data_IF_147298538347
#
_entry.id   IF_147298538347
#
_cell.length_a   1.000
_cell.length_b   1.000
_cell.length_c   1.000
_cell.angle_alpha   90.00
_cell.angle_beta   90.00
_cell.angle_gamma   90.00
#
_symmetry.space_group_name_H-M   'P 1'
#
loop_
_entity.id
_entity.type
_entity.pdbx_description
1 polymer ?
#
# COMPACT_ATOMS: atom_id res chain seq x y z
N UNK A 1 -2.18 -28.16 4.90
CA UNK A 1 -2.16 -27.03 3.86
C UNK A 1 -0.75 -26.53 3.30
N UNK A 2 -1.15 -26.18 1.62
CA UNK A 2 -0.17 -25.41 1.01
C UNK A 2 0.93 -24.17 1.43
N UNK A 3 1.39 -23.74 2.67
CA UNK A 3 1.67 -22.57 2.91
C UNK A 3 2.00 -21.85 1.93
N UNK A 4 3.02 -22.20 1.15
CA UNK A 4 4.07 -21.56 0.06
C UNK A 4 3.28 -20.82 -0.71
N UNK A 5 2.01 -22.08 -1.35
CA UNK A 5 1.28 -21.60 -2.21
C UNK A 5 0.58 -20.18 -1.56
N UNK A 6 0.05 -20.30 -0.70
CA UNK A 6 -1.13 -19.29 -0.28
C UNK A 6 0.17 -18.02 0.04
N UNK A 7 1.86 -18.50 0.46
CA UNK A 7 2.51 -16.95 0.75
C UNK A 7 2.33 -16.83 -0.86
N UNK A 8 3.13 -17.47 -1.90
CA UNK A 8 2.99 -16.91 -3.14
C UNK A 8 1.50 -16.14 -3.28
N UNK A 9 0.64 -16.34 -3.76
CA UNK A 9 -0.84 -15.92 -3.91
C UNK A 9 -0.76 -14.65 -2.91
N UNK A 10 -0.66 -13.96 -1.97
CA UNK A 10 -0.75 -13.11 -1.03
C UNK A 10 0.35 -12.27 -1.50
N UNK A 11 1.98 -12.53 -2.03
CA UNK A 11 2.87 -11.96 -2.92
C UNK A 11 2.18 -11.25 -3.73
N UNK A 12 1.56 -11.91 -4.83
CA UNK A 12 1.28 -11.48 -6.39
C UNK A 12 0.25 -10.91 -6.21
N UNK A 13 -0.83 -10.77 -5.24
CA UNK A 13 -1.66 -9.74 -4.96
C UNK A 13 -1.56 -8.61 -4.16
N UNK A 14 -0.43 -8.56 -3.55
CA UNK A 14 -0.19 -7.48 -2.23
C UNK A 14 0.83 -6.58 -3.71
N UNK A 15 1.43 -7.32 -4.15
CA UNK A 15 2.14 -6.54 -5.02
C UNK A 15 1.57 -5.81 -6.59
N UNK A 16 0.53 -6.61 -7.14
CA UNK A 16 -0.49 -6.30 -7.60
C UNK A 16 -1.01 -4.90 -7.21
N UNK A 17 -1.55 -5.06 -6.47
CA UNK A 17 -2.40 -3.58 -5.90
C UNK A 17 -1.31 -2.62 -5.73
N UNK A 18 -0.23 -2.48 -5.22
CA UNK A 18 0.73 -1.99 -5.30
C UNK A 18 1.41 -0.65 -6.11
N UNK A 19 1.61 -2.10 -7.70
CA UNK A 19 1.76 -1.68 -8.77
C UNK A 19 0.73 -0.56 -9.23
N UNK A 20 -0.39 -1.16 -9.21
CA UNK A 20 -1.93 -0.46 -9.61
C UNK A 20 -1.84 0.95 -9.22
N UNK A 21 -1.49 1.31 -7.96
CA UNK A 21 -1.83 2.09 -7.27
C UNK A 21 -0.49 2.75 -7.42
N UNK A 22 0.70 2.63 -7.31
CA UNK A 22 1.57 3.13 -8.26
C UNK A 22 1.92 3.58 -9.57
N UNK A 23 1.08 3.08 -10.21
CA UNK A 23 0.89 3.56 -12.31
C UNK A 23 0.47 4.95 -11.67
N UNK A 24 -0.79 4.85 -11.24
CA UNK A 24 -2.01 5.60 -11.44
C UNK A 24 -1.27 7.00 -10.48
N UNK A 25 -0.49 6.63 -9.49
CA UNK A 25 0.47 7.83 -8.76
C UNK A 25 1.17 8.51 -9.76
N UNK A 26 2.20 8.04 -10.93
CA UNK A 26 3.17 8.10 -11.50
C UNK A 26 2.62 8.84 -12.50
N UNK A 27 1.19 8.28 -13.01
CA UNK A 27 0.16 9.15 -13.91
C UNK A 27 -0.47 10.61 -13.57
N UNK A 28 0.14 10.97 -11.78
CA UNK A 28 -0.81 12.23 -11.33
C UNK A 28 -2.01 12.20 -11.03
N UNK A 29 -2.75 11.11 -11.49
CA UNK A 29 -4.32 11.13 -10.84
C UNK A 29 -5.42 11.81 -10.11
N UNK A 30 -5.74 12.71 -11.09
CA UNK A 30 -6.40 14.11 -10.95
C UNK A 30 -7.34 14.12 -9.79
N UNK A 31 -8.08 13.03 -8.82
CA UNK A 31 -8.43 12.83 -8.00
C UNK A 31 -7.99 13.23 -6.42
N UNK A 32 -6.83 12.14 -6.85
CA UNK A 32 -6.03 11.63 -5.90
C UNK A 32 -5.00 13.26 -5.84
N UNK A 33 -4.66 14.01 -6.59
CA UNK A 33 -3.97 15.41 -6.67
C UNK A 33 -4.91 16.46 -6.05
N UNK A 34 -6.30 16.32 -6.14
CA UNK A 34 -7.18 17.10 -5.69
C UNK A 34 -7.14 17.09 -4.10
N UNK A 35 -7.60 15.22 -3.68
CA UNK A 35 -7.13 14.95 -2.19
C UNK A 35 -5.99 15.76 -1.14
N UNK A 36 -4.97 16.12 -1.91
CA UNK A 36 -4.57 16.87 -0.93
C UNK A 36 -4.31 18.05 -0.89
N UNK A 37 -5.58 18.99 -1.09
CA UNK A 37 -5.78 20.31 -0.78
C UNK A 37 -6.77 20.49 0.42
N UNK A 38 -7.33 18.86 0.65
CA UNK A 38 -8.06 18.66 2.14
C UNK A 38 -6.63 18.98 3.14
N UNK A 39 -5.92 18.51 3.08
CA UNK A 39 -4.61 18.61 4.24
C UNK A 39 -3.77 19.87 3.91
N UNK A 40 -4.19 20.25 3.44
CA UNK A 40 -3.90 21.81 3.08
C UNK A 40 -2.11 22.03 1.94
N UNK A 41 -2.36 21.62 1.45
CA UNK A 41 -1.48 21.37 -0.08
C UNK A 41 -2.44 21.61 -1.02
N UNK A 42 -2.52 22.98 -1.49
CA UNK A 42 -3.58 23.06 -2.83
C UNK A 42 -2.76 23.34 -3.85
N UNK A 43 -1.39 23.92 -3.69
CA UNK A 43 -0.68 23.70 -5.53
C UNK A 43 -0.46 22.59 -6.11
N UNK A 44 -1.01 22.45 -6.75
CA UNK A 44 -1.18 21.40 -7.58
C UNK A 44 0.20 19.92 -8.50
N UNK A 45 0.73 21.31 -8.19
CA UNK A 45 2.77 21.18 -9.05
C UNK A 45 2.93 20.86 -7.81
N UNK A 46 3.11 20.69 -6.56
CA UNK A 46 3.52 20.40 -5.60
C UNK A 46 2.94 18.78 -5.43
N UNK A 47 1.34 18.85 -5.44
CA UNK A 47 0.75 17.37 -5.24
C UNK A 47 1.26 16.44 -6.17
N UNK A 48 1.25 17.06 -7.47
CA UNK A 48 1.58 16.23 -8.53
C UNK A 48 3.11 15.40 -8.46
N UNK A 49 4.25 16.10 -7.80
CA UNK A 49 5.04 15.32 -7.51
C UNK A 49 5.55 14.61 -5.98
N UNK A 50 4.64 15.29 -5.09
CA UNK A 50 4.27 13.99 -4.04
C UNK A 50 4.21 12.66 -4.45
N UNK A 51 2.81 12.99 -5.08
CA UNK A 51 2.21 11.38 -5.63
C UNK A 51 3.04 10.66 -6.39
N UNK A 52 3.89 11.24 -7.68
CA UNK A 52 4.92 11.28 -8.53
C UNK A 52 5.81 9.77 -7.21
N UNK A 53 6.76 10.66 -5.94
CA UNK A 53 7.13 9.54 -5.48
C UNK A 53 6.81 8.88 -4.44
N UNK A 54 5.68 9.00 -4.50
CA UNK A 54 4.75 7.81 -3.24
C UNK A 54 4.61 6.37 -4.93
N UNK A 55 4.32 6.80 -5.74
CA UNK A 55 4.51 5.73 -6.88
C UNK A 55 5.31 5.53 -7.06
N UNK A 56 6.41 5.80 -6.98
CA UNK A 56 8.03 5.25 -7.36
C UNK A 56 8.15 4.41 -5.95
N UNK A 57 8.20 4.76 -4.89
CA UNK A 57 8.26 3.83 -3.56
C UNK A 57 6.94 2.96 -3.50
N UNK A 58 5.61 3.08 -4.21
CA UNK A 58 4.94 1.86 -3.99
C UNK A 58 5.38 0.81 -4.97
N UNK A 59 5.39 1.01 -5.90
CA UNK A 59 6.33 0.13 -7.20
C UNK A 59 8.01 -0.73 -6.47
N UNK A 60 8.49 0.55 -5.86
CA UNK A 60 9.56 -0.37 -5.46
C UNK A 60 9.35 -1.42 -4.80
N UNK A 61 8.66 -1.07 -3.66
CA UNK A 61 8.24 -1.97 -2.58
C UNK A 61 7.59 -3.05 -3.13
N UNK A 62 6.19 -3.49 -4.25
CA UNK A 62 6.03 -4.23 -5.04
C UNK A 62 7.10 -5.42 -5.79
N UNK A 63 7.97 -4.89 -6.22
CA UNK A 63 9.24 -5.56 -6.61
C UNK A 63 10.05 -6.12 -5.66
N UNK A 64 9.81 -5.44 -4.45
CA UNK A 64 11.08 -6.05 -3.38
C UNK A 64 9.95 -6.82 -2.54
N UNK A 65 9.06 -7.18 -2.45
CA UNK A 65 8.09 -8.28 -1.71
C UNK A 65 7.62 -9.16 -2.66
N UNK A 66 8.48 -9.04 -4.36
CA UNK A 66 7.95 -10.57 -4.96
C UNK A 66 9.61 -11.30 -5.00
N UNK A 67 10.35 -9.97 -4.73
CA UNK A 67 11.98 -11.00 -4.41
C UNK A 67 12.00 -11.70 -3.33
N UNK A 68 11.43 -10.81 -2.32
CA UNK A 68 11.58 -11.34 -0.81
C UNK A 68 10.87 -10.54 -0.04
N UNK A 69 9.79 -11.00 0.28
CA UNK A 69 8.81 -10.48 1.55
C UNK A 69 9.34 -9.74 2.89
N UNK A 70 10.04 -9.07 2.93
CA UNK A 70 10.60 -8.50 3.93
C UNK A 70 9.59 -8.38 4.88
N UNK A 71 9.55 -8.40 6.29
CA UNK A 71 8.52 -8.48 6.84
C UNK A 71 8.34 -6.56 7.60
N UNK A 72 9.49 -5.94 7.78
CA UNK A 72 9.39 -4.16 7.61
C UNK A 72 8.32 -3.82 6.97
N UNK A 73 8.80 -3.93 5.24
CA UNK A 73 7.96 -3.88 4.31
C UNK A 73 6.28 -3.95 4.47
N UNK A 74 6.51 -5.25 4.76
CA UNK A 74 4.68 -5.97 4.81
C UNK A 74 4.11 -5.26 5.86
N UNK A 75 4.35 -4.36 6.63
CA UNK A 75 4.56 -3.69 8.06
C UNK A 75 3.72 -2.47 7.21
N UNK A 76 5.08 -1.91 6.70
CA UNK A 76 4.76 -0.56 6.11
C UNK A 76 3.19 -0.59 5.50
N UNK A 77 3.12 -1.95 4.48
CA UNK A 77 2.48 -1.50 3.38
C UNK A 77 0.95 -1.89 3.67
N UNK A 78 0.86 -2.82 5.07
CA UNK A 78 -0.42 -2.77 6.28
C UNK A 78 -1.00 -1.51 6.40
N UNK A 79 -0.16 -0.23 6.74
CA UNK A 79 -0.31 1.07 7.50
C UNK A 79 -0.61 1.68 6.10
N UNK A 80 0.03 1.64 4.84
CA UNK A 80 -0.23 2.83 3.70
C UNK A 80 -1.40 2.37 3.26
N UNK A 81 -1.80 0.66 3.07
CA UNK A 81 -2.92 0.19 2.95
C UNK A 81 -4.28 0.83 3.44
N UNK A 82 -4.51 0.43 4.79
CA UNK A 82 -5.62 0.84 5.73
C UNK A 82 -5.32 2.40 5.77
N UNK A 83 -4.41 3.34 5.35
CA UNK A 83 -4.52 5.09 5.37
C UNK A 83 -4.64 5.18 3.81
N UNK A 84 -4.70 4.84 3.31
CA UNK A 84 -5.27 5.43 1.59
C UNK A 84 -6.59 4.87 1.35
N UNK A 85 -6.85 3.31 2.11
CA UNK A 85 -8.24 3.29 2.18
C UNK A 85 -9.20 4.33 2.98
N UNK A 86 -8.49 4.74 4.01
CA UNK A 86 -9.28 5.94 5.25
C UNK A 86 -9.33 6.77 4.49
N UNK A 87 -8.25 7.30 3.42
CA UNK A 87 -8.26 8.50 3.11
C UNK A 87 -9.85 9.26 2.22
N UNK A 88 -10.66 7.83 1.17
CA UNK A 88 -11.71 8.39 0.96
C UNK A 88 -12.64 8.74 1.57
N UNK A 89 -13.42 8.18 2.94
CA UNK A 89 -14.34 9.00 3.66
C UNK A 89 -13.38 10.66 3.99
N UNK A 90 -12.36 10.30 4.60
CA UNK A 90 -11.92 12.16 5.07
C UNK A 90 -12.00 12.87 4.01
N UNK A 91 -12.22 12.66 2.40
CA UNK A 91 -12.06 13.59 1.54
C UNK A 91 -13.82 13.49 0.72
N UNK A 92 -14.60 12.66 1.54
CA UNK A 92 -15.79 13.20 1.42
C UNK A 92 -16.45 11.94 0.98
N UNK A 93 -15.75 10.85 0.51
CA UNK A 93 -16.27 10.00 -0.32
C UNK A 93 -16.88 8.72 0.43
N UNK A 94 -18.12 7.97 0.15
CA UNK A 94 -18.99 7.36 0.99
C UNK A 94 -17.90 6.46 1.48
N UNK A 95 -18.27 5.93 2.96
CA UNK A 95 -17.58 4.99 4.18
C UNK A 95 -17.45 3.51 3.62
N UNK A 96 -18.38 3.09 2.54
CA UNK A 96 -18.37 2.11 1.56
C UNK A 96 -17.32 1.82 0.64
N UNK A 97 -16.76 2.89 0.14
CA UNK A 97 -15.12 3.15 -0.68
C UNK A 97 -13.92 2.51 0.52
N UNK A 98 -14.37 2.84 2.08
CA UNK A 98 -12.93 2.59 2.90
C UNK A 98 -13.17 0.93 3.20
N UNK A 99 -14.73 0.82 3.41
CA UNK A 99 -14.69 -1.06 3.54
C UNK A 99 -14.75 -1.79 2.40
N UNK A 100 -15.10 -1.42 1.27
CA UNK A 100 -14.43 -2.15 0.27
C UNK A 100 -13.02 -2.68 -0.22
N UNK A 101 -12.34 -1.97 0.47
CA UNK A 101 -10.98 -1.45 0.42
C UNK A 101 -9.98 -2.50 1.63
N UNK A 102 -10.58 -2.71 2.64
CA UNK A 102 -10.03 -3.63 3.90
C UNK A 102 -8.89 -4.86 3.18
N UNK A 103 -9.13 -5.31 2.21
CA UNK A 103 -8.29 -6.38 1.86
C UNK A 103 -7.11 -5.76 1.39
N UNK A 104 -6.67 -4.18 1.31
CA UNK A 104 -5.85 -3.58 0.81
C UNK A 104 -4.96 -3.72 1.99
N UNK A 105 -5.21 -3.44 3.08
CA UNK A 105 -4.35 -3.73 4.65
C UNK A 105 -4.14 -5.63 5.03
N UNK A 106 -5.40 -5.48 4.78
CA UNK A 106 -5.72 -7.14 5.24
C UNK A 106 -4.54 -8.36 4.78
N UNK A 107 -4.37 -8.45 3.12
CA UNK A 107 -3.60 -9.10 2.55
C UNK A 107 -2.21 -9.06 2.93
N UNK A 108 -1.50 -7.66 2.88
CA UNK A 108 -0.26 -7.53 3.56
C UNK A 108 -0.11 -8.37 5.11
N UNK A 109 -1.24 -8.00 5.99
CA UNK A 109 -1.37 -8.44 7.37
C UNK A 109 -1.16 -9.41 6.99
N UNK A 110 -2.05 -10.49 6.74
CA UNK A 110 -2.33 -12.14 6.47
C UNK A 110 -0.65 -12.30 5.85
N UNK A 111 -0.01 -12.05 4.94
CA UNK A 111 1.30 -12.28 4.42
C UNK A 111 2.17 -12.17 5.60
N UNK A 112 2.19 -11.09 6.50
CA UNK A 112 2.94 -11.01 7.61
C UNK A 112 3.12 -11.81 8.83
N UNK A 113 1.70 -12.50 8.99
CA UNK A 113 1.42 -13.21 9.92
C UNK A 113 1.64 -14.75 9.48
N UNK A 114 1.44 -14.73 8.29
CA UNK A 114 1.45 -16.34 7.93
C UNK A 114 3.26 -16.41 7.95
N UNK A 115 4.49 -15.29 7.63
CA UNK A 115 5.35 -15.31 8.04
C UNK A 115 6.14 -15.60 9.39
N UNK A 116 5.02 -15.46 10.25
CA UNK A 116 5.62 -15.16 11.45
C UNK A 116 5.84 -13.97 12.05
N UNK A 117 5.14 -13.51 13.22
CA UNK A 117 5.61 -11.66 14.16
C UNK A 117 6.63 -12.37 14.24
N UNK A 118 7.73 -10.79 14.24
CA UNK A 118 9.11 -11.18 14.81
C UNK A 118 9.29 -10.96 16.01
N UNK A 119 10.15 -11.70 16.85
CA UNK A 119 10.37 -11.04 17.96
C UNK A 119 11.41 -10.67 18.53
N UNK A 120 12.48 -9.97 17.89
CA UNK A 120 13.64 -9.61 17.76
C UNK A 120 13.76 -8.61 16.62
N UNK A 121 13.84 -7.55 16.54
CA UNK A 121 14.37 -6.12 16.02
C UNK A 121 14.98 -6.46 14.48
N UNK A 122 15.90 -7.20 14.37
CA UNK A 122 16.80 -7.74 13.23
C UNK A 122 15.70 -9.08 12.41
N UNK A 123 14.71 -9.37 12.61
CA UNK A 123 13.47 -10.24 12.16
C UNK A 123 12.87 -9.52 10.45
N UNK A 124 12.66 -8.09 11.76
CA UNK A 124 12.18 -7.76 11.17
C UNK A 124 12.31 -7.56 9.31
N UNK A 125 13.39 -7.55 9.19
CA UNK A 125 14.60 -7.02 7.95
C UNK A 125 14.45 -8.44 7.46
N UNK A 126 14.13 -9.29 7.52
CA UNK A 126 14.35 -11.04 6.93
C UNK A 126 12.82 -11.13 5.94
#
# INVERSE_FOLDING_TARGET
MNTKLIELVLRISVAGEFIGHGVFALQGKKDWVGWFAKFGISDAGTATQLLFHIGVIDIALAILILIKPVRAVLLWMVFWGFWTALLRPLVGLPVWDFVERWANWGAPLALLLLRGWPRVLREWFK
#
